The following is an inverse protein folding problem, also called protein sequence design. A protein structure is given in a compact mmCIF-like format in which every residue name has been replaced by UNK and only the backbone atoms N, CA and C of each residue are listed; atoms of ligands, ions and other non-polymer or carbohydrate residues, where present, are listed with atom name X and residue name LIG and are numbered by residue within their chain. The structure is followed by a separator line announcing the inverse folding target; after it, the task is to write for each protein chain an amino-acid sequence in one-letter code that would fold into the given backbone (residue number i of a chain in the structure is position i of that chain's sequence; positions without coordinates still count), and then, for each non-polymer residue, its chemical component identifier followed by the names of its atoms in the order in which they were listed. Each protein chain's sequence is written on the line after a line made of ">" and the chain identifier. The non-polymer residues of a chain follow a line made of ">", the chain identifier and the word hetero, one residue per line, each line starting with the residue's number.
data_IF_562712807290
#
_entry.id   IF_562712807290
#
_cell.length_a   1.000
_cell.length_b   1.000
_cell.length_c   1.000
_cell.angle_alpha   90.00
_cell.angle_beta   90.00
_cell.angle_gamma   90.00
#
_symmetry.space_group_name_H-M   'P 1'
#
loop_
_entity.id
_entity.type
_entity.pdbx_description
1 polymer ?
#
# COMPACT_ATOMS: atom_id res chain seq x y z
N UNK A 1 5.81 -14.11 15.26
CA UNK A 1 4.65 -14.70 16.28
C UNK A 1 4.65 -13.72 17.54
N UNK A 2 5.96 -12.96 18.07
CA UNK A 2 6.00 -12.24 19.05
C UNK A 2 5.30 -10.67 18.86
N UNK A 3 4.90 -10.51 17.86
CA UNK A 3 4.42 -9.13 17.46
C UNK A 3 3.13 -9.25 17.56
N UNK A 4 2.21 -10.65 17.52
CA UNK A 4 0.91 -10.99 17.29
C UNK A 4 0.42 -10.58 19.06
N UNK A 5 1.26 -10.62 19.89
CA UNK A 5 0.54 -10.48 21.61
C UNK A 5 0.85 -9.14 22.11
N UNK A 6 1.68 -7.89 21.05
CA UNK A 6 1.55 -6.84 21.55
C UNK A 6 0.28 -6.35 20.48
N UNK A 7 -0.76 -6.70 19.96
CA UNK A 7 -1.71 -5.79 19.52
C UNK A 7 -2.43 -5.94 20.47
N UNK A 8 -3.18 -4.15 20.74
CA UNK A 8 -4.51 -4.21 21.37
C UNK A 8 -5.73 -4.62 21.03
N UNK A 9 -6.25 -5.71 21.47
CA UNK A 9 -6.86 -6.60 20.12
C UNK A 9 -8.84 -5.46 20.40
N UNK A 10 -8.41 -5.06 21.32
CA UNK A 10 -9.68 -4.59 22.12
C UNK A 10 -9.58 -3.12 21.49
N UNK A 11 -8.63 -2.53 21.19
CA UNK A 11 -8.53 -1.03 20.33
C UNK A 11 -8.83 -1.48 18.31
N UNK A 12 -8.18 -2.11 18.55
CA UNK A 12 -8.18 -2.80 16.94
C UNK A 12 -9.79 -3.39 16.62
N UNK A 13 -10.81 -4.09 17.35
CA UNK A 13 -11.81 -4.69 17.77
C UNK A 13 -13.11 -3.31 17.30
N UNK A 14 -12.82 -2.23 18.58
CA UNK A 14 -13.67 -1.26 18.53
C UNK A 14 -13.64 -0.66 17.20
N UNK A 15 -12.33 -0.51 16.64
CA UNK A 15 -12.92 0.22 15.25
C UNK A 15 -12.94 -0.54 13.84
N UNK A 16 -13.09 -2.15 14.31
CA UNK A 16 -13.58 -2.24 12.99
C UNK A 16 -15.00 -2.84 13.33
N UNK A 17 -15.80 -2.60 14.90
CA UNK A 17 -17.30 -2.61 14.96
C UNK A 17 -18.09 -1.92 13.72
N UNK A 18 -17.53 -0.69 13.54
CA UNK A 18 -18.13 -0.52 12.16
C UNK A 18 -17.16 0.23 11.08
N UNK A 19 -17.08 -0.52 10.56
CA UNK A 19 -15.85 0.01 9.07
C UNK A 19 -16.79 0.76 8.26
N UNK A 20 -17.82 1.03 8.28
CA UNK A 20 -18.54 2.21 7.43
C UNK A 20 -18.44 3.88 8.41
N UNK A 21 -17.86 3.97 9.50
CA UNK A 21 -18.03 5.63 10.36
C UNK A 21 -16.77 5.45 9.82
N UNK A 22 -16.37 6.72 9.30
CA UNK A 22 -15.06 8.17 8.37
C UNK A 22 -14.60 8.55 9.90
N UNK A 23 -14.94 8.41 11.09
CA UNK A 23 -14.26 8.59 12.26
C UNK A 23 -13.29 7.47 12.61
N UNK A 24 -14.06 6.54 13.00
CA UNK A 24 -13.47 4.86 12.88
C UNK A 24 -12.04 4.61 12.12
N UNK A 25 -12.54 4.95 10.54
CA UNK A 25 -11.31 5.06 9.79
C UNK A 25 -10.29 6.14 9.62
N UNK A 26 -10.72 7.01 10.06
CA UNK A 26 -9.16 7.89 10.24
C UNK A 26 -8.62 7.47 11.19
N UNK A 27 -8.99 7.62 12.86
CA UNK A 27 -7.82 6.90 13.67
C UNK A 27 -7.63 5.54 13.87
N UNK A 28 -8.06 4.31 12.84
CA UNK A 28 -7.72 3.28 12.19
C UNK A 28 -6.22 3.80 11.47
N UNK A 29 -6.35 4.40 10.27
CA UNK A 29 -5.46 5.32 9.42
C UNK A 29 -4.52 6.31 10.17
N UNK A 30 -4.74 6.94 11.11
CA UNK A 30 -3.41 7.65 11.76
C UNK A 30 -2.85 6.54 12.93
N UNK A 31 -3.33 5.76 13.23
CA UNK A 31 -2.40 4.53 14.17
C UNK A 31 -1.85 3.50 13.35
N UNK A 32 -2.33 3.54 11.93
CA UNK A 32 -1.47 2.28 11.12
C UNK A 32 -0.54 3.46 10.23
N UNK A 33 -0.53 4.54 10.70
CA UNK A 33 0.57 5.47 10.08
C UNK A 33 1.60 5.92 11.20
N UNK A 34 1.11 5.72 12.13
CA UNK A 34 2.00 6.12 13.11
C UNK A 34 3.01 4.76 13.89
N UNK A 35 4.26 5.75 13.49
CA UNK A 35 5.54 4.37 14.23
C UNK A 35 5.02 3.94 15.27
N UNK A 36 4.54 4.45 16.53
CA UNK A 36 4.56 4.15 17.86
C UNK A 36 3.52 2.76 18.06
N UNK A 37 2.83 2.74 17.20
CA UNK A 37 1.74 1.82 16.72
C UNK A 37 1.70 0.79 15.91
N UNK A 38 2.64 0.56 14.97
CA UNK A 38 3.02 -0.11 14.16
C UNK A 38 3.27 -1.30 14.32
N UNK A 39 4.04 -1.25 15.43
CA UNK A 39 4.22 -3.17 16.08
C UNK A 39 2.88 -3.98 15.85
N UNK A 40 1.91 -3.54 15.44
CA UNK A 40 1.01 -4.39 14.80
C UNK A 40 0.98 -5.22 13.92
N UNK A 41 1.81 -4.35 12.56
CA UNK A 41 1.52 -4.74 10.94
C UNK A 41 2.65 -6.03 11.43
N UNK A 42 1.70 -6.91 10.38
CA UNK A 42 2.63 -7.82 9.94
C UNK A 42 3.83 -8.27 8.88
N UNK A 43 4.28 -9.07 8.83
CA UNK A 43 5.33 -8.88 7.41
C UNK A 43 6.83 -8.25 7.34
N UNK A 44 7.04 -8.56 8.96
CA UNK A 44 8.19 -7.77 9.13
C UNK A 44 8.26 -6.14 8.60
N UNK A 45 7.92 -5.52 8.68
CA UNK A 45 7.64 -3.90 8.19
C UNK A 45 8.29 -3.25 9.23
N UNK A 46 8.11 -3.72 10.70
CA UNK A 46 8.63 -3.16 11.73
C UNK A 46 10.32 -3.21 12.03
N UNK A 47 11.15 -4.28 11.40
CA UNK A 47 12.29 -3.96 10.80
C UNK A 47 12.74 -4.08 9.41
N UNK A 48 12.32 -3.37 8.59
CA UNK A 48 12.73 -2.83 7.48
C UNK A 48 13.61 -1.22 7.71
N UNK A 49 14.03 -0.96 7.02
CA UNK A 49 14.64 0.89 6.77
C UNK A 49 13.57 1.70 6.59
N UNK A 50 12.44 1.13 6.47
CA UNK A 50 11.29 1.89 5.97
C UNK A 50 10.54 2.10 6.94
N UNK A 51 10.36 1.73 8.07
CA UNK A 51 9.46 1.84 8.83
C UNK A 51 9.43 3.26 9.36
N UNK A 52 10.36 4.37 9.60
CA UNK A 52 10.45 5.35 10.40
C UNK A 52 9.37 6.34 9.34
N UNK A 53 9.86 6.50 7.95
CA UNK A 53 9.82 7.43 6.92
C UNK A 53 8.42 6.99 5.69
N UNK A 54 8.74 5.93 5.60
CA UNK A 54 7.72 5.52 4.87
C UNK A 54 6.55 4.95 5.32
N UNK A 55 5.15 4.64 4.26
CA UNK A 55 4.07 3.95 4.49
C UNK A 55 4.31 2.62 4.74
N UNK A 56 3.24 1.43 5.22
CA UNK A 56 3.36 0.48 4.78
C UNK A 56 2.63 0.00 3.43
N UNK A 57 1.76 0.54 2.65
CA UNK A 57 1.46 0.57 1.38
C UNK A 57 3.23 0.58 0.49
N UNK A 58 3.64 1.66 0.44
CA UNK A 58 5.40 1.53 -0.29
C UNK A 58 6.05 0.19 0.15
N UNK A 59 6.20 0.13 1.81
CA UNK A 59 6.77 -1.34 2.11
C UNK A 59 6.49 -2.35 1.40
N UNK A 60 4.85 -2.27 1.41
CA UNK A 60 4.60 -3.95 0.72
C UNK A 60 4.82 -3.67 -1.27
N UNK A 61 4.22 -2.90 -1.66
CA UNK A 61 4.88 -2.41 -3.19
C UNK A 61 6.04 -2.74 -3.11
N UNK A 62 7.67 -2.70 -2.52
CA UNK A 62 8.67 -2.90 -2.47
C UNK A 62 8.90 -4.41 -2.29
N UNK A 63 8.61 -5.24 -1.63
CA UNK A 63 8.37 -5.94 -1.58
C UNK A 63 7.68 -6.92 -2.42
N UNK A 64 7.05 -6.78 -3.23
CA UNK A 64 6.37 -7.20 -4.45
C UNK A 64 7.07 -7.47 -5.25
N UNK A 65 7.73 -5.99 -5.39
CA UNK A 65 7.72 -5.78 -7.08
C UNK A 65 9.20 -5.53 -7.16
N UNK A 66 10.27 -5.25 -5.93
CA UNK A 66 11.65 -5.64 -5.73
C UNK A 66 11.97 -7.09 -6.54
N UNK A 67 13.66 -7.24 -6.92
CA UNK A 67 13.60 -8.22 -7.46
C UNK A 67 14.17 -9.47 -6.23
N UNK A 68 13.84 -10.13 -5.79
CA UNK A 68 14.05 -11.28 -4.89
C UNK A 68 15.36 -11.42 -4.34
N UNK A 69 16.34 -11.62 -5.26
CA UNK A 69 17.27 -11.52 -4.85
C UNK A 69 17.97 -10.31 -3.70
N UNK A 70 17.24 -8.60 -4.38
CA UNK A 70 17.65 -7.64 -3.51
C UNK A 70 16.90 -7.08 -2.78
N UNK A 71 15.60 -8.53 -2.23
CA UNK A 71 15.05 -7.79 -1.48
C UNK A 71 15.22 -7.56 -0.04
N UNK A 72 16.43 -8.60 0.30
CA UNK A 72 17.43 -8.33 1.79
C UNK A 72 17.76 -6.73 1.99
N UNK A 73 18.06 -6.10 0.79
CA UNK A 73 18.58 -4.62 0.87
C UNK A 73 17.23 -3.89 1.69
N UNK A 74 16.08 -3.60 1.60
CA UNK A 74 14.89 -3.40 2.34
C UNK A 74 15.32 -3.45 4.19
N UNK A 75 15.85 -4.04 4.17
CA UNK A 75 16.10 -4.49 5.71
C UNK A 75 17.45 -3.51 6.38
N UNK A 76 18.32 -3.37 5.80
CA UNK A 76 19.81 -3.12 5.51
C UNK A 76 20.33 -1.26 5.95
N UNK A 77 19.10 -0.96 6.08
CA UNK A 77 19.46 0.90 6.75
C UNK A 77 19.86 1.98 5.63
N UNK A 78 19.91 1.04 4.52
CA UNK A 78 20.02 1.88 3.01
C UNK A 78 19.21 3.19 2.67
N UNK A 79 17.96 2.66 3.19
CA UNK A 79 17.09 4.11 2.55
C UNK A 79 16.56 5.26 3.38
N UNK A 80 17.35 6.13 3.15
CA UNK A 80 17.37 6.87 4.82
C UNK A 80 15.88 8.27 3.93
N UNK A 81 16.02 8.33 2.76
CA UNK A 81 14.91 9.80 2.40
C UNK A 81 14.23 9.11 1.09
N UNK A 82 13.44 9.92 0.65
CA UNK A 82 12.57 9.96 -0.17
C UNK A 82 13.22 9.81 -1.33
N UNK A 83 14.82 10.20 -1.61
CA UNK A 83 15.68 10.14 -3.10
C UNK A 83 16.48 8.63 -3.04
N UNK A 84 16.54 8.24 -1.73
CA UNK A 84 17.47 6.67 -1.64
C UNK A 84 16.08 5.94 -2.16
N UNK A 85 14.68 5.54 -1.67
CA UNK A 85 13.68 5.48 -2.23
C UNK A 85 13.28 5.02 -3.14
N UNK A 86 13.68 6.41 -4.21
CA UNK A 86 13.38 6.24 -5.56
C UNK A 86 14.38 5.87 -6.16
N UNK A 87 15.69 5.95 -6.10
CA UNK A 87 16.60 5.30 -6.64
C UNK A 87 16.72 3.65 -6.59
N UNK A 88 16.20 3.28 -5.19
CA UNK A 88 16.44 2.04 -5.12
C UNK A 88 15.31 1.35 -5.46
N UNK A 89 13.95 1.63 -6.01
CA UNK A 89 12.66 1.19 -6.46
C UNK A 89 13.54 1.11 -8.30
N UNK A 90 13.83 2.47 -8.47
CA UNK A 90 14.35 2.00 -10.34
C UNK A 90 15.43 1.60 -10.32
N UNK A 91 16.08 1.25 -9.64
CA UNK A 91 17.28 0.11 -9.91
C UNK A 91 17.09 -1.35 -9.52
N UNK A 92 16.06 -1.57 -8.82
CA UNK A 92 16.07 -3.16 -8.10
C UNK A 92 14.07 -3.71 -8.37
N UNK A 93 12.94 -2.32 -9.12
CA UNK A 93 12.07 -3.09 -9.16
C UNK A 93 12.57 -4.17 -10.91
N UNK A 94 11.37 -5.36 -10.78
CA UNK A 94 12.01 -5.70 -12.12
C UNK A 94 10.74 -6.02 -12.73
N UNK A 95 9.48 -5.13 -12.26
CA UNK A 95 7.94 -4.98 -13.00
C UNK A 95 7.86 -3.75 -14.16
N UNK A 96 7.79 -4.50 -15.51
CA UNK A 96 8.15 -3.69 -16.61
C UNK A 96 6.36 -2.99 -17.16
N UNK A 97 5.64 -3.45 -16.25
CA UNK A 97 4.49 -3.22 -16.67
C UNK A 97 3.18 -3.15 -15.74
N UNK A 98 2.07 -1.90 -14.96
CA UNK A 98 1.61 -2.17 -14.09
C UNK A 98 0.10 -2.14 -14.40
N UNK A 99 -0.99 -2.61 -13.92
CA UNK A 99 -1.84 -2.92 -14.64
C UNK A 99 -3.19 -2.11 -13.39
N UNK A 100 -3.72 -0.87 -13.54
CA UNK A 100 -4.30 0.00 -13.18
C UNK A 100 -5.82 -0.79 -12.99
N UNK A 101 -6.37 -0.93 -11.64
CA UNK A 101 -8.03 -1.40 -11.49
C UNK A 101 -9.20 -0.86 -12.27
N UNK A 102 -9.09 0.51 -12.44
CA UNK A 102 -9.54 1.57 -13.07
C UNK A 102 -9.61 0.96 -14.63
N UNK A 103 -8.57 0.72 -15.52
CA UNK A 103 -8.33 0.57 -16.52
C UNK A 103 -8.21 -1.26 -16.84
N UNK A 104 -8.20 -1.73 -16.35
CA UNK A 104 -8.14 -3.75 -15.91
C UNK A 104 -8.43 -4.31 -16.91
N UNK A 105 -9.64 -4.10 -17.64
CA UNK A 105 -9.60 -4.38 -19.34
C UNK A 105 -8.75 -4.09 -20.23
N UNK A 106 -8.92 -3.05 -20.53
CA UNK A 106 -7.95 -2.10 -21.34
C UNK A 106 -6.71 -2.43 -20.78
N UNK A 107 -5.93 -2.35 -19.93
CA UNK A 107 -4.10 -2.59 -19.79
C UNK A 107 -4.58 -4.22 -19.53
N UNK A 108 -5.00 -5.00 -19.22
CA UNK A 108 -4.70 -6.52 -19.32
C UNK A 108 -4.73 -6.42 -20.98
N UNK A 109 -6.11 -6.08 -22.02
CA UNK A 109 -5.68 -6.61 -23.43
C UNK A 109 -4.06 -6.24 -24.08
N UNK A 110 -4.19 -4.53 -23.31
CA UNK A 110 -2.64 -3.79 -24.11
C UNK A 110 -1.66 -4.95 -23.64
N UNK A 111 -1.08 -5.67 -22.57
CA UNK A 111 -0.43 -6.47 -22.18
C UNK A 111 -0.42 -7.61 -22.95
N UNK A 112 -1.50 -8.19 -23.33
CA UNK A 112 -1.63 -9.68 -23.42
C UNK A 112 -0.98 -9.18 -24.77
N UNK A 113 -1.32 -8.08 -25.73
CA UNK A 113 -1.14 -8.03 -27.20
C UNK A 113 -0.05 -7.92 -27.61
N UNK A 114 1.05 -7.50 -26.25
CA UNK A 114 2.42 -7.30 -26.52
C UNK A 114 3.49 -8.44 -26.38
N UNK A 115 2.80 -9.67 -26.19
CA UNK A 115 3.21 -11.42 -26.01
C UNK A 115 2.21 -12.53 -27.08
N UNK A 116 1.74 -11.29 -28.05
CA UNK A 116 1.06 -12.51 -29.12
C UNK A 116 -0.55 -12.80 -28.74
N UNK A 117 -1.21 -12.50 -27.15
CA UNK A 117 -2.54 -12.90 -26.74
C UNK A 117 -3.56 -12.02 -27.16
N UNK A 118 -4.37 -12.50 -26.70
CA UNK A 118 -6.00 -12.00 -26.35
C UNK A 118 -6.92 -12.32 -25.01
N UNK A 119 -7.35 -11.21 -24.64
CA UNK A 119 -8.24 -11.00 -23.64
C UNK A 119 -9.58 -11.33 -23.89
N UNK A 120 -9.97 -12.51 -23.78
CA UNK A 120 -12.00 -12.59 -24.04
C UNK A 120 -12.81 -12.71 -23.24
N UNK A 121 -12.35 -12.73 -22.23
CA UNK A 121 -13.17 -12.86 -20.76
C UNK A 121 -13.07 -11.48 -20.38
N UNK A 122 -14.94 -11.18 -20.14
CA UNK A 122 -15.27 -9.72 -19.13
C UNK A 122 -14.56 -10.22 -17.07
N UNK A 123 -14.03 -9.66 -16.97
CA UNK A 123 -13.88 -9.05 -15.40
C UNK A 123 -15.05 -9.02 -14.87
N UNK A 124 -15.63 -10.13 -13.66
CA UNK A 124 -16.79 -9.79 -12.53
C UNK A 124 -16.44 -9.02 -11.99
N UNK A 125 -16.96 -8.59 -11.03
CA UNK A 125 -17.16 -7.63 -10.15
C UNK A 125 -16.88 -8.26 -8.77
N UNK A 126 -16.60 -9.71 -8.63
CA UNK A 126 -16.57 -10.64 -7.81
C UNK A 126 -16.49 -10.09 -6.64
N UNK A 127 -15.35 -9.20 -5.80
CA UNK A 127 -15.54 -8.46 -4.85
C UNK A 127 -15.83 -7.08 -4.33
N UNK A 128 -16.75 -6.46 -4.66
CA UNK A 128 -17.15 -5.11 -4.92
C UNK A 128 -17.58 -5.40 -2.84
N UNK A 129 -17.06 -4.39 -2.38
CA UNK A 129 -17.11 -4.20 -1.15
C UNK A 129 -18.81 -3.23 -1.13
N UNK A 130 -19.87 -3.43 -0.26
CA UNK A 130 -20.45 -2.38 0.37
C UNK A 130 -20.30 -0.89 0.90
N UNK A 131 -19.59 -0.82 0.24
CA UNK A 131 -19.31 0.94 0.38
C UNK A 131 -20.57 1.99 0.31
N UNK A 132 -20.64 2.38 1.68
CA UNK A 132 -21.39 3.45 1.80
C UNK A 132 -21.61 4.83 0.80
N UNK A 133 -20.24 5.20 1.08
CA UNK A 133 -20.24 6.47 -0.37
C UNK A 133 -18.52 6.12 -0.69
N UNK A 134 -18.95 7.65 -1.28
CA UNK A 134 -17.17 7.74 -2.40
C UNK A 134 -16.02 7.61 -1.04
N UNK A 135 -14.45 7.76 -1.26
CA UNK A 135 -13.32 7.40 -0.98
C UNK A 135 -13.37 9.33 0.15
N UNK A 136 -14.11 10.55 -0.24
CA UNK A 136 -14.02 11.22 0.12
C UNK A 136 -14.75 11.52 1.23
N UNK A 137 -15.71 10.72 1.48
CA UNK A 137 -16.45 11.03 2.76
C UNK A 137 -15.51 9.83 3.81
N UNK A 138 -14.79 9.11 3.46
CA UNK A 138 -13.84 8.40 4.88
C UNK A 138 -12.81 9.47 5.04
N UNK A 139 -11.96 9.95 3.79
CA UNK A 139 -10.56 10.59 3.85
C UNK A 139 -11.20 12.48 4.79
N UNK A 140 -10.48 13.04 5.66
CA UNK A 140 -9.95 14.54 5.84
C UNK A 140 -8.94 14.61 5.19
N UNK A 141 -8.71 16.12 5.39
CA UNK A 141 -7.55 16.87 4.67
C UNK A 141 -6.22 16.25 5.59
N UNK A 142 -6.42 16.24 6.77
CA UNK A 142 -5.12 15.83 7.46
C UNK A 142 -5.21 14.14 7.11
N UNK A 143 -5.79 12.93 7.12
CA UNK A 143 -5.28 11.98 6.74
C UNK A 143 -5.47 12.22 5.34
N UNK A 144 -5.50 12.79 4.28
CA UNK A 144 -5.33 12.27 2.65
C UNK A 144 -3.64 13.34 3.02
N UNK A 145 -2.91 14.02 3.57
CA UNK A 145 -1.83 14.71 3.39
C UNK A 145 -0.81 13.72 4.21
N UNK A 146 -1.31 12.55 5.12
CA UNK A 146 -0.53 11.47 5.85
C UNK A 146 -0.45 10.59 5.07
N UNK A 147 -1.85 9.88 4.18
CA UNK A 147 -1.25 8.99 3.33
C UNK A 147 -0.28 9.49 1.96
N UNK A 148 -0.72 10.92 1.55
CA UNK A 148 0.91 11.25 0.69
C UNK A 148 1.67 11.33 0.74
N UNK A 149 1.68 11.87 2.45
CA UNK A 149 3.30 11.98 2.83
C UNK A 149 4.01 10.65 2.81
N UNK A 150 3.26 9.73 3.68
CA UNK A 150 3.92 8.36 4.13
C UNK A 150 4.31 7.57 2.87
N UNK A 151 3.06 7.37 1.70
CA UNK A 151 2.88 6.47 0.46
C UNK A 151 3.25 7.33 -0.73
N UNK A 152 4.16 8.72 -0.57
CA UNK A 152 4.68 9.69 -1.79
C UNK A 152 4.95 8.59 -3.30
N UNK A 153 5.49 7.66 -3.16
CA UNK A 153 6.56 6.58 -4.23
C UNK A 153 5.15 6.07 -5.25
N UNK A 154 4.26 5.77 -4.17
CA UNK A 154 3.05 5.09 -4.85
C UNK A 154 2.48 5.74 -5.29
N UNK A 155 2.00 6.99 -5.34
CA UNK A 155 0.94 7.96 -5.96
C UNK A 155 1.87 8.77 -6.97
N UNK A 156 3.06 9.40 -6.61
CA UNK A 156 3.68 9.98 -7.76
C UNK A 156 4.20 8.74 -8.86
N UNK A 157 4.17 7.69 -8.76
CA UNK A 157 4.80 6.21 -10.21
C UNK A 157 3.27 6.02 -10.57
N UNK A 158 2.62 6.00 -9.72
CA UNK A 158 0.92 5.35 -10.61
C UNK A 158 -0.13 6.58 -10.94
N UNK A 159 0.45 8.00 -10.92
CA UNK A 159 -0.55 9.12 -11.23
C UNK A 159 -1.65 8.95 -10.18
N UNK A 160 -1.67 8.86 -8.80
CA UNK A 160 -2.91 8.43 -7.99
C UNK A 160 -2.91 9.59 -7.62
N UNK A 161 -4.35 10.59 -7.20
CA UNK A 161 -4.69 11.52 -6.76
C UNK A 161 -6.01 11.33 -5.95
N UNK A 162 -5.52 11.70 -4.64
CA UNK A 162 -6.46 11.68 -3.38
C UNK A 162 -6.92 12.86 -2.53
#
# INVERSE_FOLDING_TARGET
>A
FFNQFLKSTKFWKKLYEDPQNPVNFRIWLKSFLNSDKNNALAEHYFFSSLFNNFGYLTFRYLVMFTNPEKRYLLYNNHIKNYEDLKEFDAKNNYINYFIKFENLEEDINISLKKIGKQFNNKTDNTNASNRVSSTDYYYDNETRDLVKKYDKLIFEKHDYNL
#
